data_IF_733907195212
#
_entry.id   IF_733907195212
#
_cell.length_a   1.000
_cell.length_b   1.000
_cell.length_c   1.000
_cell.angle_alpha   90.00
_cell.angle_beta   90.00
_cell.angle_gamma   90.00
#
_symmetry.space_group_name_H-M   'P 1'
#
loop_
_entity.id
_entity.type
_entity.pdbx_description
1 polymer ?
#
# COMPACT_ATOMS: atom_id res chain seq x y z
N UNK A 1 -10.15 -1.22 6.30
CA UNK A 1 -9.03 -0.69 7.44
C UNK A 1 -10.07 0.13 8.31
N UNK A 2 -9.67 -0.02 9.41
CA UNK A 2 -11.43 0.68 10.04
C UNK A 2 -10.72 2.27 10.88
N UNK A 3 -9.29 1.85 11.39
CA UNK A 3 -8.65 2.91 12.14
C UNK A 3 -7.36 3.11 11.27
N UNK A 4 -6.87 4.47 11.81
CA UNK A 4 -5.72 5.48 11.28
C UNK A 4 -4.72 4.49 12.11
N UNK A 5 -3.39 4.27 11.37
CA UNK A 5 -2.16 3.64 12.33
C UNK A 5 -1.52 2.18 11.55
N UNK A 6 -0.39 2.26 12.00
CA UNK A 6 0.10 1.38 11.88
C UNK A 6 -0.03 -0.12 11.25
N UNK A 7 -0.21 -0.59 10.33
CA UNK A 7 -1.14 -2.43 10.06
C UNK A 7 -0.22 -2.91 8.84
N UNK A 8 -0.40 -4.36 8.82
CA UNK A 8 -0.11 -4.72 7.37
C UNK A 8 -1.34 -4.70 6.55
N UNK A 9 -1.88 -4.76 5.21
CA UNK A 9 -2.96 -5.48 4.73
C UNK A 9 -2.93 -7.01 4.06
N UNK A 10 -3.59 -7.61 4.41
CA UNK A 10 -3.87 -9.13 4.55
C UNK A 10 -5.27 -9.36 3.12
N UNK A 11 -4.65 -10.29 2.14
CA UNK A 11 -5.64 -10.33 1.16
C UNK A 11 -6.58 -11.31 1.55
N UNK A 12 -8.06 -10.69 1.76
CA UNK A 12 -9.42 -11.61 2.30
C UNK A 12 -9.26 -12.96 2.20
N UNK A 13 -9.49 -13.61 3.02
CA UNK A 13 -9.75 -15.37 3.10
C UNK A 13 -8.19 -16.26 2.47
N UNK A 14 -6.99 -15.51 2.37
CA UNK A 14 -5.73 -16.38 2.52
C UNK A 14 -5.05 -15.58 3.14
N UNK A 15 -3.59 -16.19 3.76
CA UNK A 15 -2.08 -15.88 4.47
C UNK A 15 -1.46 -15.27 3.44
N UNK A 16 -2.11 -14.40 2.47
CA UNK A 16 -0.56 -13.52 1.96
C UNK A 16 -0.75 -12.12 2.27
N UNK A 17 -0.03 -11.27 2.59
CA UNK A 17 0.02 -9.99 2.49
C UNK A 17 0.58 -9.21 1.46
N UNK A 18 0.06 -7.96 1.04
CA UNK A 18 0.66 -6.81 0.45
C UNK A 18 1.86 -6.59 0.63
N UNK A 19 2.55 -6.64 -0.67
CA UNK A 19 4.19 -6.39 -0.47
C UNK A 19 4.89 -5.16 -1.35
N UNK A 20 5.42 -4.44 -0.60
CA UNK A 20 6.33 -3.05 -1.56
C UNK A 20 7.02 -3.98 -2.64
N UNK A 21 7.70 -4.71 -2.58
CA UNK A 21 9.29 -5.37 -2.63
C UNK A 21 10.23 -4.73 -2.06
N UNK A 22 11.53 -5.28 -2.36
CA UNK A 22 13.21 -4.79 -2.18
C UNK A 22 13.28 -3.26 -2.56
N UNK A 23 13.34 -2.73 -1.74
CA UNK A 23 13.83 -1.10 -2.34
C UNK A 23 12.91 -0.42 -2.87
N UNK A 24 11.24 -0.30 -2.61
CA UNK A 24 10.37 0.21 -3.55
C UNK A 24 11.03 1.74 -4.07
N UNK A 25 10.55 1.71 -5.83
CA UNK A 25 10.58 3.05 -5.80
C UNK A 25 9.34 3.55 -6.78
N UNK A 26 9.31 5.35 -7.65
CA UNK A 26 8.25 5.54 -7.96
C UNK A 26 7.74 3.97 -9.15
N UNK A 27 6.64 3.53 -9.35
CA UNK A 27 5.86 2.79 -10.12
C UNK A 27 6.59 1.06 -9.82
N UNK A 28 7.51 0.90 -8.56
CA UNK A 28 7.76 -0.39 -8.30
C UNK A 28 5.82 -1.52 -8.47
N UNK A 29 6.05 -2.48 -8.90
CA UNK A 29 4.67 -3.01 -8.77
C UNK A 29 4.63 -3.88 -7.06
N UNK A 30 3.01 -3.71 -6.47
CA UNK A 30 2.95 -4.39 -5.78
C UNK A 30 2.64 -6.58 -6.01
N UNK A 31 2.67 -6.28 -4.93
CA UNK A 31 2.54 -8.00 -4.92
C UNK A 31 2.01 -8.45 -3.55
N UNK A 32 1.20 -9.59 -3.67
CA UNK A 32 0.78 -10.42 -2.93
C UNK A 32 1.70 -11.47 -2.42
N UNK A 33 2.36 -11.75 -1.17
CA UNK A 33 3.56 -12.48 -0.84
C UNK A 33 3.24 -13.01 0.68
N UNK A 34 3.97 -13.91 0.66
CA UNK A 34 4.09 -14.52 1.83
C UNK A 34 4.32 -13.73 2.84
N UNK A 35 3.49 -14.10 4.23
CA UNK A 35 3.43 -13.34 5.11
C UNK A 35 4.86 -13.12 5.82
N UNK A 36 5.71 -11.99 6.46
CA UNK A 36 6.61 -11.90 7.34
C UNK A 36 6.36 -10.70 8.71
N UNK A 37 7.16 -10.96 9.45
CA UNK A 37 6.88 -10.10 10.64
C UNK A 37 8.31 -9.47 10.67
N UNK A 38 8.05 -7.76 10.54
CA UNK A 38 9.06 -7.57 10.39
C UNK A 38 9.93 -7.06 9.43
N UNK A 39 8.93 -7.38 7.93
CA UNK A 39 9.19 -6.73 6.80
C UNK A 39 9.11 -5.68 6.71
N UNK A 40 10.12 -4.97 6.18
CA UNK A 40 9.41 -3.20 6.12
C UNK A 40 8.77 -3.35 4.55
N UNK A 41 9.17 -4.39 3.78
CA UNK A 41 7.74 -4.07 2.71
C UNK A 41 6.63 -4.35 3.05
N UNK A 42 6.41 -5.01 4.31
CA UNK A 42 4.51 -5.14 4.44
C UNK A 42 4.41 -4.82 5.62
N UNK A 43 4.95 -3.76 5.98
CA UNK A 43 4.79 -2.76 7.42
C UNK A 43 4.00 -1.21 6.56
N UNK A 44 2.89 -1.16 6.66
CA UNK A 44 1.67 -0.38 5.92
C UNK A 44 1.44 0.58 7.16
N UNK A 45 0.62 1.95 6.93
CA UNK A 45 0.38 2.82 7.64
C UNK A 45 -0.80 3.10 7.21
N UNK A 46 -2.00 3.16 7.66
CA UNK A 46 -3.62 4.05 7.34
C UNK A 46 -3.63 5.74 7.43
N UNK A 47 -3.41 6.05 6.79
CA UNK A 47 -3.43 7.53 7.37
C UNK A 47 -4.63 8.03 7.34
N UNK A 48 -5.10 9.26 8.49
CA UNK A 48 -6.03 9.99 8.40
C UNK A 48 -6.68 10.53 7.51
N UNK A 49 -5.56 10.67 6.24
CA UNK A 49 -6.48 11.07 4.59
C UNK A 49 -6.46 10.01 3.76
N UNK A 50 -7.01 8.91 4.56
CA UNK A 50 -7.90 7.66 3.48
C UNK A 50 -6.03 6.88 2.66
N UNK A 51 -4.90 7.57 3.33
CA UNK A 51 -3.86 6.88 1.77
C UNK A 51 -3.24 5.69 2.97
N UNK A 52 -2.95 4.60 2.17
CA UNK A 52 -2.32 3.50 2.44
C UNK A 52 -0.73 3.78 2.07
N UNK A 53 0.32 3.90 3.42
CA UNK A 53 1.55 4.54 3.11
C UNK A 53 2.52 3.50 3.72
N UNK A 54 3.60 2.75 2.60
CA UNK A 54 4.63 2.19 3.15
C UNK A 54 5.73 2.74 4.48
N UNK A 55 5.41 2.12 5.48
CA UNK A 55 5.57 2.82 6.93
C UNK A 55 7.05 3.34 7.05
N UNK A 56 7.26 4.82 7.19
CA UNK A 56 8.32 5.36 7.50
C UNK A 56 9.29 5.36 6.38
N UNK A 57 8.72 5.23 5.09
CA UNK A 57 9.16 5.11 3.55
C UNK A 57 9.20 6.35 3.12
N UNK A 58 7.93 6.87 3.11
CA UNK A 58 7.27 8.48 1.88
C UNK A 58 6.52 8.19 1.11
N UNK A 59 6.22 6.93 0.64
CA UNK A 59 6.16 6.03 -0.44
C UNK A 59 4.11 5.38 0.13
N UNK A 60 3.38 5.79 -1.22
CA UNK A 60 1.93 5.50 -0.75
C UNK A 60 1.73 4.06 -1.59
N UNK A 61 0.84 3.59 -1.66
CA UNK A 61 0.32 2.39 -2.60
C UNK A 61 -0.80 3.54 -3.31
N UNK A 62 -0.66 3.16 -4.76
CA UNK A 62 -0.94 4.44 -5.79
C UNK A 62 -1.70 3.59 -6.98
N UNK A 63 -2.72 3.56 -7.25
CA UNK A 63 -3.32 2.91 -8.62
C UNK A 63 -2.62 4.25 -9.74
N UNK A 64 -2.14 3.75 -10.83
CA UNK A 64 -1.23 4.25 -11.54
C UNK A 64 -2.51 5.06 -12.72
N UNK A 65 -3.46 4.16 -12.88
CA UNK A 65 -5.01 4.95 -13.24
C UNK A 65 -6.09 4.16 -12.72
N UNK A 66 -7.09 5.18 -12.92
CA UNK A 66 -8.12 4.18 -12.45
C UNK A 66 -9.21 3.37 -13.31
N UNK A 67 -8.23 2.84 -14.49
CA UNK A 67 -9.14 1.89 -15.46
C UNK A 67 -8.72 0.59 -14.66
N UNK A 68 -9.45 -0.44 -14.92
CA UNK A 68 -9.93 -1.52 -14.68
C UNK A 68 -8.40 -2.69 -15.24
N UNK A 69 -8.09 -3.28 -14.52
CA UNK A 69 -6.48 -4.14 -14.77
C UNK A 69 -5.31 -3.46 -14.63
N UNK A 70 -5.28 -2.11 -14.48
CA UNK A 70 -4.20 -1.52 -14.27
C UNK A 70 -3.56 -1.92 -12.59
N UNK A 71 -2.15 -2.02 -12.93
CA UNK A 71 -1.29 -2.19 -11.88
C UNK A 71 -1.11 -0.99 -10.78
N UNK A 72 -1.43 -1.76 -9.47
CA UNK A 72 -1.16 -1.12 -8.24
C UNK A 72 0.18 -0.69 -8.08
N UNK A 73 1.35 0.36 -7.57
CA UNK A 73 2.00 0.41 -7.32
C UNK A 73 2.92 1.18 -6.38
N UNK A 74 4.11 1.24 -5.83
CA UNK A 74 4.14 2.05 -5.23
C UNK A 74 4.58 3.72 -5.74
N UNK A 75 4.34 4.52 -5.00
CA UNK A 75 4.51 5.61 -5.29
C UNK A 75 4.90 7.05 -4.45
N UNK A 76 5.95 7.95 -4.53
CA UNK A 76 6.17 8.99 -3.61
C UNK A 76 4.70 9.29 -3.07
N UNK A 77 4.19 9.25 -2.00
CA UNK A 77 3.69 10.46 -1.35
C UNK A 77 3.11 11.52 -1.57
N UNK A 78 2.20 11.72 -2.40
CA UNK A 78 1.91 13.20 -2.79
C UNK A 78 0.73 14.00 -1.90
N UNK A 79 0.42 14.96 -1.59
CA UNK A 79 -0.96 15.76 -0.97
C UNK A 79 -1.55 16.05 -2.42
N UNK A 80 -3.02 15.25 -2.27
CA UNK A 80 -3.81 15.79 -3.16
C UNK A 80 -3.96 14.65 -4.38
N UNK A 81 -3.10 13.89 -4.10
CA UNK A 81 -2.85 12.84 -5.40
C UNK A 81 -3.94 11.73 -5.15
N UNK A 82 -5.11 11.24 -6.02
CA UNK A 82 -6.36 10.89 -5.74
C UNK A 82 -6.38 9.55 -6.12
N UNK A 83 -5.49 8.55 -7.02
CA UNK A 83 -4.94 7.76 -6.89
C UNK A 83 -3.94 6.57 -5.63
N UNK A 84 -3.91 7.46 -4.61
CA UNK A 84 -3.39 7.51 -3.96
C UNK A 84 -4.74 7.29 -2.31
N UNK A 85 -5.82 7.69 -2.53
CA UNK A 85 -7.19 7.18 -1.90
C UNK A 85 -7.60 6.19 -1.97
N UNK A 86 -7.54 5.69 -0.50
CA UNK A 86 -8.19 4.14 -0.53
C UNK A 86 -9.49 4.10 1.08
N UNK A 87 -10.56 4.43 0.96
CA UNK A 87 -11.96 4.26 1.36
C UNK A 87 -12.13 2.99 1.22
N UNK A 88 -11.99 2.44 2.76
CA UNK A 88 -12.92 1.21 3.23
C UNK A 88 -14.79 1.62 3.12
N UNK A 89 -15.22 0.70 2.51
CA UNK A 89 -17.03 1.03 2.89
C UNK A 89 -17.59 0.73 4.64
#
# INVERSE_FOLDING_TARGET
>A
ISKSGETSVRLANTTFWLDAGTSPTNGTPMKIWTCFDNLPAQEWFYTGDDRIALFNQGRGDDARDLTNTNIVQTFKCTNGNTNQTWSSP
#
